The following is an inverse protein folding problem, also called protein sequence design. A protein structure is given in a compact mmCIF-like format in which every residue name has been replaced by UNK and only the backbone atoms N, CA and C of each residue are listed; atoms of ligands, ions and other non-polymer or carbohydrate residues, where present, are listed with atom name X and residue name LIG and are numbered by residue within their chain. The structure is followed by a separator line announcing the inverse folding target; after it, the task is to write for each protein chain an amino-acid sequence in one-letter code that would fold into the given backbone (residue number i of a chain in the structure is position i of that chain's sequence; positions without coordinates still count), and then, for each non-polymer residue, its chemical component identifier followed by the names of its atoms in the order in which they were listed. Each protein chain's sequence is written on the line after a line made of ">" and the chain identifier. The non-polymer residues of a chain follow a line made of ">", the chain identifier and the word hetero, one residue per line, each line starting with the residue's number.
data_IF_072940883936
#
_entry.id   IF_072940883936
#
_cell.length_a   1.000
_cell.length_b   1.000
_cell.length_c   1.000
_cell.angle_alpha   90.00
_cell.angle_beta   90.00
_cell.angle_gamma   90.00
#
_symmetry.space_group_name_H-M   'P 1'
#
loop_
_entity.id
_entity.type
_entity.pdbx_description
1 polymer ?
#
# COMPACT_ATOMS: atom_id res chain seq x y z
N UNK A 1 -2.51 1.53 -13.28
CA UNK A 1 -1.85 2.87 -13.58
C UNK A 1 -1.08 2.75 -11.82
N UNK A 2 0.05 3.88 -11.98
CA UNK A 2 0.72 3.67 -10.75
C UNK A 2 1.27 4.72 -10.35
N UNK A 3 1.05 5.52 -9.21
CA UNK A 3 0.87 7.13 -8.47
C UNK A 3 1.68 6.39 -7.07
N UNK A 4 2.56 7.32 -7.32
CA UNK A 4 3.29 7.83 -6.13
C UNK A 4 3.28 8.89 -5.12
N UNK A 5 2.70 9.13 -4.28
CA UNK A 5 2.75 10.60 -3.20
C UNK A 5 3.07 10.10 -2.30
N UNK A 6 4.33 10.83 -1.97
CA UNK A 6 4.72 11.43 -0.43
C UNK A 6 5.10 10.10 -0.39
N UNK A 7 4.86 9.18 0.44
CA UNK A 7 5.50 7.37 0.95
C UNK A 7 4.36 6.70 0.96
N UNK A 8 3.43 7.00 -0.18
CA UNK A 8 2.54 6.43 -0.60
C UNK A 8 2.76 5.59 -1.98
N UNK A 9 1.99 4.88 -2.63
CA UNK A 9 1.79 4.29 -4.09
C UNK A 9 0.56 3.51 -3.87
N UNK A 10 0.08 3.93 -4.97
CA UNK A 10 -1.36 4.00 -5.78
C UNK A 10 -0.98 3.10 -6.52
N UNK A 11 -1.69 1.64 -6.42
CA UNK A 11 -1.99 0.40 -7.74
C UNK A 11 -3.03 0.02 -8.22
N UNK A 12 -3.79 0.57 -9.19
CA UNK A 12 -4.85 0.58 -9.42
C UNK A 12 -6.02 0.69 -7.93
N UNK A 13 -6.29 -0.04 -7.75
CA UNK A 13 -7.18 0.61 -6.36
C UNK A 13 -6.94 -0.08 -4.91
N UNK A 14 -5.67 -0.35 -4.72
CA UNK A 14 -4.87 -0.68 -3.64
C UNK A 14 -3.73 0.45 -3.37
N UNK A 15 -4.04 1.47 -2.28
CA UNK A 15 -2.33 1.94 -2.05
C UNK A 15 -1.87 1.44 -1.08
N UNK A 16 -0.47 1.22 -1.08
CA UNK A 16 0.83 0.61 -0.44
C UNK A 16 1.38 1.73 0.13
N UNK A 17 1.69 2.07 1.56
CA UNK A 17 1.99 2.86 2.34
C UNK A 17 3.61 2.41 3.17
N UNK A 18 4.54 3.12 2.85
CA UNK A 18 5.73 2.99 3.23
C UNK A 18 6.05 3.68 4.49
N UNK A 19 7.15 3.39 5.15
CA UNK A 19 7.50 4.08 6.30
C UNK A 19 8.55 5.27 5.57
N UNK A 20 9.59 5.12 4.77
CA UNK A 20 9.97 6.42 3.84
C UNK A 20 9.97 6.75 2.40
N UNK A 21 10.17 7.51 2.01
CA UNK A 21 9.72 7.89 0.68
C UNK A 21 10.38 7.42 -0.33
N UNK A 22 12.02 7.22 0.01
CA UNK A 22 12.08 6.39 -1.52
C UNK A 22 12.32 4.74 -1.22
N UNK A 23 12.02 4.43 -0.28
CA UNK A 23 10.78 2.54 -0.50
C UNK A 23 9.64 2.99 -1.28
N UNK A 24 9.00 4.14 -1.30
CA UNK A 24 7.62 4.50 -2.18
C UNK A 24 7.99 4.41 -4.02
N UNK A 25 9.47 5.16 -3.76
CA UNK A 25 10.11 5.60 -5.02
C UNK A 25 10.44 4.47 -5.54
N UNK A 26 11.06 3.37 -4.69
CA UNK A 26 12.16 2.18 -5.17
C UNK A 26 10.93 0.84 -5.59
N UNK A 27 9.91 1.12 -4.93
CA UNK A 27 8.57 -0.03 -5.17
C UNK A 27 8.16 1.04 -6.45
N UNK A 28 7.64 1.91 -6.62
CA UNK A 28 7.07 2.68 -8.24
C UNK A 28 7.64 2.62 -9.13
N UNK A 29 8.70 2.60 -9.22
CA UNK A 29 9.59 2.68 -10.48
C UNK A 29 10.17 1.35 -10.56
N UNK A 30 10.13 -0.15 -9.53
CA UNK A 30 10.03 -1.52 -10.19
C UNK A 30 8.97 -2.01 -10.72
N UNK A 31 7.86 -1.49 -10.05
CA UNK A 31 6.38 -1.56 -11.10
C UNK A 31 6.34 -0.73 -12.10
N UNK A 32 6.82 0.51 -12.73
CA UNK A 32 7.15 1.24 -13.79
C UNK A 32 8.08 0.98 -14.59
N UNK A 33 8.73 -0.14 -14.27
CA UNK A 33 9.75 -0.93 -15.25
C UNK A 33 9.06 -2.38 -15.80
N UNK A 34 7.54 -2.70 -15.30
CA UNK A 34 6.78 -3.80 -15.61
C UNK A 34 7.05 -5.20 -14.89
N UNK A 35 8.11 -4.63 -13.72
CA UNK A 35 8.03 -5.53 -12.14
C UNK A 35 6.41 -6.12 -11.71
N UNK A 36 6.37 -7.05 -11.40
CA UNK A 36 5.02 -7.59 -10.71
C UNK A 36 5.14 -7.35 -8.92
N UNK A 37 3.98 -6.99 -8.51
CA UNK A 37 4.19 -6.38 -7.10
C UNK A 37 4.76 -7.62 -6.35
N UNK A 38 4.28 -8.76 -6.57
CA UNK A 38 4.56 -10.17 -5.61
C UNK A 38 6.81 -9.89 -5.72
N UNK A 39 7.23 -9.33 -6.89
CA UNK A 39 8.94 -9.32 -6.56
C UNK A 39 8.82 -8.04 -6.07
N UNK A 40 8.75 -7.05 -6.80
CA UNK A 40 8.81 -5.40 -6.06
C UNK A 40 8.65 -5.75 -4.58
N UNK A 41 7.70 -6.32 -4.13
CA UNK A 41 7.47 -6.42 -2.52
C UNK A 41 8.92 -6.99 -1.83
N UNK A 42 9.60 -7.86 -2.33
CA UNK A 42 10.79 -8.67 -2.22
C UNK A 42 11.93 -8.06 -2.00
N UNK A 43 12.03 -6.59 -2.99
CA UNK A 43 12.96 -6.03 -2.67
C UNK A 43 12.88 -4.81 -1.76
N UNK A 44 11.92 -3.99 -1.85
CA UNK A 44 11.59 -2.78 -0.81
C UNK A 44 10.94 -3.71 0.68
N UNK A 45 11.46 -3.37 1.35
CA UNK A 45 10.68 -3.06 3.06
C UNK A 45 8.97 -3.57 2.64
N UNK A 46 8.74 -4.50 3.21
CA UNK A 46 6.90 -4.61 3.24
C UNK A 46 6.39 -3.46 3.82
N UNK A 47 5.83 -2.98 2.35
CA UNK A 47 4.38 -1.57 2.75
C UNK A 47 3.41 -2.01 3.51
N UNK A 48 2.61 -1.33 4.17
CA UNK A 48 1.58 -1.43 4.57
C UNK A 48 0.08 -1.24 3.41
N UNK A 49 -0.52 -2.35 3.38
CA UNK A 49 -1.36 -2.10 1.94
C UNK A 49 -2.64 -2.09 2.64
N UNK A 50 -3.28 -0.79 2.15
CA UNK A 50 -4.91 -0.78 2.14
C UNK A 50 -5.76 -0.57 0.94
N UNK A 51 -6.61 -1.43 1.39
CA UNK A 51 -7.54 -1.42 0.26
C UNK A 51 -8.66 -1.18 0.30
N UNK A 52 -9.14 0.37 -0.33
CA UNK A 52 -10.46 1.36 0.01
C UNK A 52 -11.89 -0.23 -0.51
N UNK A 53 -11.64 -0.93 -0.98
CA UNK A 53 -13.11 -2.04 -1.17
C UNK A 53 -13.04 -3.16 -0.30
N UNK A 54 -12.21 -3.23 0.53
CA UNK A 54 -12.32 -3.64 2.06
C UNK A 54 -11.85 -2.45 2.94
N UNK A 55 -13.22 -1.18 2.45
CA UNK A 55 -13.85 -0.95 3.55
C UNK A 55 -13.34 -1.46 5.13
N UNK A 56 -12.84 -0.50 5.76
CA UNK A 56 -13.09 -1.03 7.01
C UNK A 56 -14.39 -1.34 7.16
N UNK A 57 -14.53 -2.70 7.38
CA UNK A 57 -16.18 -3.08 8.26
C UNK A 57 -15.61 -2.50 9.49
N UNK A 58 -15.77 -1.35 9.83
CA UNK A 58 -15.81 -0.94 11.96
C UNK A 58 -17.52 -0.38 11.60
N UNK A 59 -18.33 -1.58 11.27
CA UNK A 59 -19.65 -2.04 11.80
C UNK A 59 -19.60 -2.46 13.00
N UNK A 60 -20.28 -1.23 13.78
CA UNK A 60 -20.51 -1.62 15.00
C UNK A 60 -20.41 -1.95 16.31
N UNK A 61 -19.41 -0.77 16.96
CA UNK A 61 -20.22 -0.62 18.58
C UNK A 61 -20.49 -1.16 19.66
N UNK A 62 -19.64 -2.75 19.72
CA UNK A 62 -19.96 -4.02 20.78
C UNK A 62 -18.33 -3.41 21.58
N UNK A 63 -17.80 -2.03 22.29
CA UNK A 63 -17.40 -2.32 23.23
C UNK A 63 -18.84 -2.64 24.36
N UNK A 64 -18.67 -3.72 25.08
CA UNK A 64 -19.15 -3.39 26.28
C UNK A 64 -18.13 -2.82 27.08
N UNK A 65 -17.84 -1.91 27.45
CA UNK A 65 -17.27 -1.66 28.99
C UNK A 65 -18.79 -1.43 29.98
N UNK A 66 -18.22 -2.12 31.12
CA UNK A 66 -17.61 -2.26 32.09
C UNK A 66 -16.80 -3.60 31.85
#
# INVERSE_FOLDING_TARGET
>A
MVVAIGNSVIVGRKEYIFSDRDDAIDFADCLNAGGAIGHCSTIVPPARVVDPDQGLDLADDDAPGP
#
